data_IF_575544188133
#
_entry.id   IF_575544188133
#
_cell.length_a   1.000
_cell.length_b   1.000
_cell.length_c   1.000
_cell.angle_alpha   90.00
_cell.angle_beta   90.00
_cell.angle_gamma   90.00
#
_symmetry.space_group_name_H-M   'P 1'
#
loop_
_entity.id
_entity.type
_entity.pdbx_description
1 polymer ?
#
# COMPACT_ATOMS: atom_id res chain seq x y z
N UNK A 1 -15.93 -0.81 7.54
CA UNK A 1 -14.75 -0.01 7.00
C UNK A 1 -14.22 -0.72 5.89
N UNK A 2 -13.97 0.55 4.51
CA UNK A 2 -13.62 -0.08 3.73
C UNK A 2 -12.54 0.33 2.80
N UNK A 3 -11.42 -0.02 2.36
CA UNK A 3 -10.10 0.80 1.79
C UNK A 3 -10.35 0.90 0.65
N UNK A 4 -10.07 2.13 -0.08
CA UNK A 4 -10.23 2.19 -1.78
C UNK A 4 -8.54 2.67 -2.20
N UNK A 5 -7.69 2.11 -3.21
CA UNK A 5 -6.85 2.17 -3.43
C UNK A 5 -6.38 3.48 -4.45
N UNK A 6 -5.79 4.83 -4.16
CA UNK A 6 -5.62 5.71 -4.44
C UNK A 6 -5.05 5.79 -6.08
N UNK A 7 -3.97 4.35 -6.40
CA UNK A 7 -3.60 4.35 -7.76
C UNK A 7 -4.27 3.37 -8.80
N UNK A 8 -5.27 2.62 -8.24
CA UNK A 8 -6.06 1.98 -9.53
C UNK A 8 -8.17 1.56 -9.03
N UNK A 9 -7.94 2.26 -7.87
CA UNK A 9 -9.33 2.25 -7.52
C UNK A 9 -9.57 0.94 -6.77
N UNK A 10 -9.19 0.02 -6.68
CA UNK A 10 -9.01 -1.59 -6.04
C UNK A 10 -9.33 -1.29 -4.78
N UNK A 11 -10.96 -1.66 -4.18
CA UNK A 11 -11.73 -1.69 -2.73
C UNK A 11 -11.11 -3.15 -2.50
N UNK A 12 -11.02 -2.81 -0.59
CA UNK A 12 -10.97 -4.00 -0.27
C UNK A 12 -11.38 -3.70 1.48
N UNK A 13 -12.30 -5.12 1.93
CA UNK A 13 -13.00 -4.97 3.30
C UNK A 13 -11.81 -4.65 4.15
N UNK A 14 -10.45 -4.76 4.22
CA UNK A 14 -9.71 -4.52 5.42
C UNK A 14 -8.29 -3.87 4.86
N UNK A 15 -7.68 -3.41 5.85
CA UNK A 15 -6.88 -3.30 5.96
C UNK A 15 -5.40 -4.29 5.33
N UNK A 16 -5.16 -4.82 5.92
CA UNK A 16 -4.75 -6.12 5.67
C UNK A 16 -4.44 -7.03 4.03
N UNK A 17 -6.06 -6.58 3.46
CA UNK A 17 -5.81 -6.75 2.02
C UNK A 17 -5.54 -5.56 1.35
N UNK A 18 -5.79 -4.68 1.79
CA UNK A 18 -4.96 -3.48 0.90
C UNK A 18 -3.64 -3.06 1.14
N UNK A 19 -3.26 -3.99 2.24
CA UNK A 19 -1.23 -4.06 2.07
C UNK A 19 -0.92 -5.19 1.10
N UNK A 20 -1.69 -6.18 1.54
CA UNK A 20 -1.72 -7.32 0.47
C UNK A 20 -1.52 -6.93 -1.22
N UNK A 21 -2.57 -6.24 -1.28
CA UNK A 21 -2.40 -5.61 -2.44
C UNK A 21 -1.28 -4.52 -3.10
N UNK A 22 -1.16 -3.93 -2.20
CA UNK A 22 -0.19 -2.51 -2.60
C UNK A 22 1.38 -3.28 -2.65
N UNK A 23 1.44 -4.51 -1.67
CA UNK A 23 2.69 -5.28 -1.98
C UNK A 23 2.62 -6.10 -2.97
N UNK A 24 2.33 -6.66 -3.79
CA UNK A 24 1.82 -7.65 -4.88
C UNK A 24 2.01 -6.50 -6.27
N UNK A 25 1.01 -5.81 -6.18
CA UNK A 25 1.22 -4.39 -7.11
C UNK A 25 2.64 -3.67 -7.57
N UNK A 26 3.54 -3.94 -6.00
CA UNK A 26 4.68 -3.13 -6.77
C UNK A 26 5.49 -3.46 -7.25
N UNK A 27 5.27 -4.92 -7.94
CA UNK A 27 5.81 -5.60 -8.79
C UNK A 27 5.57 -6.02 -10.21
N UNK A 28 4.42 -5.51 -10.31
CA UNK A 28 3.39 -5.47 -11.48
C UNK A 28 2.82 -4.42 -12.07
N UNK A 29 3.09 -3.18 -11.07
CA UNK A 29 2.85 -1.85 -11.50
C UNK A 29 3.77 -1.19 -11.37
N UNK A 30 4.50 0.05 -12.32
CA UNK A 30 5.02 1.14 -11.87
C UNK A 30 4.32 2.23 -11.02
N UNK A 31 3.28 2.34 -11.06
CA UNK A 31 2.43 3.51 -10.77
C UNK A 31 1.97 3.25 -9.10
N UNK A 32 1.75 1.58 -8.58
CA UNK A 32 1.80 1.34 -7.42
C UNK A 32 3.35 1.92 -6.88
N UNK A 33 4.71 1.63 -6.72
CA UNK A 33 5.98 2.05 -6.92
C UNK A 33 6.00 3.67 -6.36
N UNK A 34 5.64 4.64 -7.28
CA UNK A 34 5.69 5.62 -7.38
C UNK A 34 4.78 6.27 -6.58
N UNK A 35 3.53 5.78 -6.11
CA UNK A 35 2.73 6.52 -5.17
C UNK A 35 3.58 5.59 -3.97
N UNK A 36 4.01 4.70 -3.50
CA UNK A 36 4.94 4.09 -2.15
C UNK A 36 5.69 5.18 -1.94
N UNK A 37 6.54 5.87 -2.91
CA UNK A 37 7.76 5.92 -3.08
C UNK A 37 7.34 7.55 -2.48
N UNK A 38 6.66 8.40 -3.38
CA UNK A 38 6.25 9.82 -2.81
C UNK A 38 5.72 9.55 -1.16
N UNK A 39 5.65 8.95 -0.73
CA UNK A 39 4.93 9.22 0.66
C UNK A 39 6.32 8.53 1.68
N UNK A 40 7.60 8.24 1.12
CA UNK A 40 8.43 7.77 2.04
C UNK A 40 8.65 6.00 2.14
N UNK A 41 7.64 5.53 1.70
CA UNK A 41 7.86 4.08 1.71
C UNK A 41 8.69 3.46 0.34
N UNK A 42 9.84 3.02 0.40
CA UNK A 42 11.02 2.50 -0.29
C UNK A 42 10.38 1.35 0.21
N UNK A 43 10.16 0.12 -1.09
CA UNK A 43 9.84 -1.16 -0.90
C UNK A 43 11.02 -2.09 -0.62
N UNK A 44 11.67 -1.66 -1.01
CA UNK A 44 13.24 -2.53 -1.07
C UNK A 44 13.43 -2.75 0.46
N UNK A 45 13.65 -1.80 1.03
CA UNK A 45 14.37 -1.72 2.33
C UNK A 45 13.32 -2.09 3.72
N UNK A 46 12.06 -1.62 4.02
CA UNK A 46 11.34 -1.63 5.21
C UNK A 46 10.41 -2.80 5.03
N UNK A 47 9.86 -2.90 3.66
CA UNK A 47 8.78 -3.71 3.90
C UNK A 47 9.21 -5.21 3.27
N UNK A 48 10.00 -5.08 2.75
CA UNK A 48 10.89 -6.78 2.30
C UNK A 48 11.44 -6.81 3.62
N UNK A 49 11.51 -6.34 4.70
CA UNK A 49 12.28 -7.05 6.11
C UNK A 49 10.84 -7.43 7.39
N UNK A 50 9.37 -7.63 7.00
CA UNK A 50 8.69 -7.54 7.91
C UNK A 50 8.17 -6.46 8.20
N UNK A 51 8.72 -5.46 8.31
CA UNK A 51 8.07 -4.18 8.80
C UNK A 51 6.77 -3.44 7.90
N UNK A 52 5.58 -3.76 8.37
CA UNK A 52 4.66 -2.88 7.62
C UNK A 52 4.05 -2.48 8.09
N UNK A 53 4.28 -1.74 9.45
CA UNK A 53 3.75 -1.32 10.29
C UNK A 53 3.44 0.78 9.12
N UNK A 54 4.55 1.12 8.88
CA UNK A 54 4.31 2.56 8.06
C UNK A 54 3.77 2.43 6.75
N UNK A 55 3.56 1.25 5.86
CA UNK A 55 2.25 1.10 5.00
C UNK A 55 0.79 0.56 5.58
N UNK A 56 0.73 0.06 7.12
CA UNK A 56 -0.67 0.11 7.41
C UNK A 56 -1.06 0.68 7.54
N UNK A 57 -0.38 2.03 8.63
CA UNK A 57 -0.30 3.95 8.77
C UNK A 57 -1.19 4.33 7.75
N UNK A 58 -0.12 4.26 6.65
CA UNK A 58 -0.17 5.15 5.03
C UNK A 58 -1.65 4.43 4.79
N UNK A 59 -2.36 3.39 4.75
CA UNK A 59 -3.45 2.82 4.24
C UNK A 59 -4.49 3.18 5.40
N UNK A 60 -4.23 2.74 6.63
CA UNK A 60 -5.47 3.68 7.46
C UNK A 60 -5.86 5.47 7.04
N UNK A 61 -4.50 6.49 6.83
CA UNK A 61 -4.57 7.33 6.41
C UNK A 61 -5.15 8.01 5.32
N UNK A 62 -5.03 7.77 3.72
CA UNK A 62 -5.14 7.75 2.72
C UNK A 62 -5.51 7.07 1.62
N UNK A 63 -5.83 5.69 2.36
CA UNK A 63 -6.97 4.26 1.81
C UNK A 63 -8.07 4.21 2.51
N UNK A 64 -8.40 4.70 3.45
CA UNK A 64 -9.41 4.35 4.75
C UNK A 64 -10.89 5.22 3.87
N UNK A 65 -12.27 4.67 3.70
CA UNK A 65 -13.41 5.06 3.16
C UNK A 65 -14.42 4.68 4.43
#
# INVERSE_FOLDING_TARGET
MSYKCQVCGKVTATNLGMRGHLVRSRFLFEEHWKWLKSHGLSPTRKIAAGKYQPLMELIEKECKI
#
